data_IF_341299468137
#
_entry.id   IF_341299468137
#
_cell.length_a   1.000
_cell.length_b   1.000
_cell.length_c   1.000
_cell.angle_alpha   90.00
_cell.angle_beta   90.00
_cell.angle_gamma   90.00
#
_symmetry.space_group_name_H-M   'P 1'
#
loop_
_entity.id
_entity.type
_entity.pdbx_description
1 polymer ?
#
# COMPACT_ATOMS: atom_id res chain seq x y z
N UNK A 1 -9.15 -3.71 -41.34
CA UNK A 1 -8.86 -3.72 -40.39
C UNK A 1 -9.40 -2.45 -39.65
N UNK A 2 -10.44 -1.71 -39.25
CA UNK A 2 -10.63 -0.81 -38.64
C UNK A 2 -10.24 -0.17 -37.51
N UNK A 3 -9.17 1.24 -37.48
CA UNK A 3 -8.47 1.87 -36.82
C UNK A 3 -9.65 2.07 -35.52
N UNK A 4 -9.56 1.01 -34.99
CA UNK A 4 -10.20 1.62 -33.13
C UNK A 4 -9.30 2.94 -32.83
N UNK A 5 -9.89 3.62 -32.30
CA UNK A 5 -9.52 4.97 -32.16
C UNK A 5 -8.96 4.55 -30.50
N UNK A 6 -7.71 4.39 -30.26
CA UNK A 6 -7.82 4.26 -28.93
C UNK A 6 -7.99 5.89 -27.91
N UNK A 7 -8.51 5.26 -26.76
CA UNK A 7 -9.23 6.22 -26.04
C UNK A 7 -8.47 6.49 -25.15
N UNK A 8 -7.66 7.89 -25.36
CA UNK A 8 -7.23 8.40 -24.31
C UNK A 8 -8.26 8.80 -23.41
N UNK A 9 -7.98 9.33 -22.12
CA UNK A 9 -8.35 9.68 -21.09
C UNK A 9 -7.67 10.23 -19.65
N UNK A 10 -8.09 11.74 -19.77
CA UNK A 10 -6.97 12.32 -18.58
C UNK A 10 -8.28 12.65 -17.03
N UNK A 11 -7.86 12.13 -15.94
CA UNK A 11 -8.41 12.55 -14.98
C UNK A 11 -7.91 12.90 -13.85
N UNK A 12 -7.94 14.59 -13.64
CA UNK A 12 -7.93 15.11 -12.37
C UNK A 12 -8.87 14.44 -11.23
N UNK A 13 -8.19 13.83 -10.36
CA UNK A 13 -8.60 13.29 -9.46
C UNK A 13 -8.04 13.33 -7.74
N UNK A 14 -7.22 13.74 -7.74
CA UNK A 14 -6.22 13.58 -6.36
C UNK A 14 -6.74 14.41 -5.98
N UNK A 15 -7.10 14.57 -4.54
CA UNK A 15 -7.74 15.73 -3.58
C UNK A 15 -7.12 14.75 -2.15
N UNK A 16 -6.17 16.44 -1.82
CA UNK A 16 -5.47 15.58 -0.77
C UNK A 16 -6.44 15.40 0.87
N UNK A 17 -8.22 16.62 1.05
CA UNK A 17 -8.76 16.88 1.80
C UNK A 17 -10.13 16.02 1.30
N UNK A 18 -10.31 15.18 0.75
CA UNK A 18 -11.11 13.67 0.30
C UNK A 18 -11.55 13.17 1.61
N UNK A 19 -12.52 13.58 1.81
CA UNK A 19 -13.24 12.87 3.72
C UNK A 19 -13.38 11.18 2.93
N UNK A 20 -12.87 10.20 4.08
CA UNK A 20 -13.35 8.77 4.11
C UNK A 20 -14.08 8.76 5.37
N UNK A 21 -14.56 7.98 5.28
CA UNK A 21 -15.79 7.48 6.21
C UNK A 21 -15.14 5.84 6.77
N UNK A 22 -14.43 5.76 8.13
CA UNK A 22 -13.79 4.50 8.50
C UNK A 22 -14.09 4.57 10.14
N UNK A 23 -14.27 3.44 9.90
CA UNK A 23 -13.54 2.71 11.59
C UNK A 23 -12.13 2.67 12.19
N UNK A 24 -11.71 3.86 12.83
CA UNK A 24 -10.36 4.09 13.12
C UNK A 24 -9.69 2.66 13.63
N UNK A 25 -10.47 1.76 14.40
CA UNK A 25 -10.34 0.93 15.60
C UNK A 25 -10.13 -0.56 14.59
N UNK A 26 -10.58 -0.60 13.40
CA UNK A 26 -10.37 -1.35 12.53
C UNK A 26 -9.21 -1.36 11.82
N UNK A 27 -8.93 -0.18 11.02
CA UNK A 27 -7.41 -0.04 10.79
C UNK A 27 -6.37 0.07 11.66
N UNK A 28 -6.28 0.69 12.82
CA UNK A 28 -5.31 0.19 13.73
C UNK A 28 -5.34 -1.20 14.03
N UNK A 29 -6.45 -2.11 14.22
CA UNK A 29 -6.43 -3.74 14.54
C UNK A 29 -5.17 -3.93 13.10
N UNK A 30 -5.88 -3.60 12.11
CA UNK A 30 -5.20 -4.07 10.87
C UNK A 30 -3.67 -4.09 10.88
N UNK A 31 -3.41 -2.96 11.57
CA UNK A 31 -1.85 -2.83 11.85
C UNK A 31 -1.15 -3.44 12.43
N UNK A 32 -1.80 -3.58 13.55
CA UNK A 32 -1.83 -4.39 14.63
C UNK A 32 -1.41 -5.91 13.96
N UNK A 33 -2.04 -6.83 13.37
CA UNK A 33 -2.19 -7.89 12.43
C UNK A 33 -1.18 -8.16 11.33
N UNK A 34 -1.05 -6.98 10.65
CA UNK A 34 0.23 -6.62 9.87
C UNK A 34 1.62 -6.71 10.53
N UNK A 35 1.75 -6.01 11.83
CA UNK A 35 2.63 -6.39 12.40
C UNK A 35 3.45 -7.45 12.72
N UNK A 36 2.28 -8.07 13.29
CA UNK A 36 2.29 -9.84 13.70
C UNK A 36 2.58 -10.56 12.79
N UNK A 37 1.92 -10.52 11.85
CA UNK A 37 2.75 -11.08 10.18
C UNK A 37 4.02 -10.92 9.97
N UNK A 38 4.32 -9.46 9.92
CA UNK A 38 5.53 -9.52 9.75
C UNK A 38 6.66 -10.46 10.61
N UNK A 39 6.52 -10.17 11.75
CA UNK A 39 7.49 -10.84 12.95
C UNK A 39 7.11 -12.03 12.93
N UNK A 40 6.11 -12.93 13.17
CA UNK A 40 5.47 -14.48 12.21
C UNK A 40 6.67 -14.74 10.90
N UNK A 41 7.16 -14.22 9.68
CA UNK A 41 7.82 -14.30 8.85
C UNK A 41 9.03 -13.94 9.10
N UNK A 42 9.28 -13.02 9.60
CA UNK A 42 10.74 -13.14 9.92
C UNK A 42 11.22 -14.15 11.09
N UNK A 43 10.47 -14.99 11.94
CA UNK A 43 10.66 -15.92 12.51
C UNK A 43 10.78 -17.29 11.55
N UNK A 44 10.16 -17.53 10.80
CA UNK A 44 10.06 -18.42 9.45
C UNK A 44 10.75 -18.30 8.69
N UNK A 45 11.69 -17.29 7.93
CA UNK A 45 12.49 -16.77 7.27
C UNK A 45 13.73 -16.63 8.11
N UNK A 46 14.14 -16.22 8.77
CA UNK A 46 15.50 -15.93 9.77
C UNK A 46 15.50 -15.51 11.22
N UNK A 47 14.78 -16.91 11.85
CA UNK A 47 14.61 -16.66 13.21
C UNK A 47 15.47 -15.73 14.66
N UNK A 48 16.84 -16.07 14.63
CA UNK A 48 17.90 -15.14 15.17
C UNK A 48 17.40 -13.90 15.07
N UNK A 49 16.33 -12.76 13.93
CA UNK A 49 16.32 -11.26 13.51
C UNK A 49 15.26 -11.13 14.25
N UNK A 50 14.46 -11.33 15.02
CA UNK A 50 12.89 -11.04 15.11
C UNK A 50 13.19 -10.08 16.55
N UNK A 51 14.17 -10.33 17.67
CA UNK A 51 13.90 -9.31 18.24
C UNK A 51 14.87 -8.40 18.66
N UNK A 52 15.41 -8.23 17.49
CA UNK A 52 16.73 -7.06 17.08
C UNK A 52 15.79 -6.16 16.60
N UNK A 53 14.80 -7.01 15.16
CA UNK A 53 13.76 -6.06 14.84
C UNK A 53 12.60 -5.71 15.54
N UNK A 54 12.30 -6.27 16.17
CA UNK A 54 11.04 -5.73 17.19
C UNK A 54 11.75 -4.13 18.17
N UNK A 55 13.21 -4.56 18.62
CA UNK A 55 13.44 -2.97 19.61
C UNK A 55 13.67 -2.44 18.62
N UNK A 56 14.37 -2.55 17.42
CA UNK A 56 14.38 -1.72 15.89
C UNK A 56 13.17 -0.54 15.86
N UNK A 57 11.72 -1.31 15.70
CA UNK A 57 11.09 -0.88 15.25
C UNK A 57 10.51 0.04 16.56
N UNK A 58 10.31 -0.22 17.53
CA UNK A 58 10.13 0.08 19.13
C UNK A 58 11.06 1.56 18.96
N UNK A 59 11.54 1.90 18.93
CA UNK A 59 13.01 2.69 19.40
C UNK A 59 12.72 4.40 17.53
N UNK A 60 11.99 3.28 16.57
CA UNK A 60 11.62 4.16 15.43
C UNK A 60 10.30 5.13 16.01
N UNK A 61 9.41 3.91 16.55
CA UNK A 61 8.12 4.44 16.96
C UNK A 61 7.91 5.49 18.09
N UNK A 62 8.87 5.19 18.53
CA UNK A 62 8.94 6.00 20.11
C UNK A 62 9.32 7.49 19.47
N UNK A 63 10.33 7.59 18.64
CA UNK A 63 10.55 8.79 18.14
C UNK A 63 9.99 9.57 17.33
N UNK A 64 9.16 8.49 16.31
CA UNK A 64 7.97 9.72 15.43
C UNK A 64 6.64 9.96 16.55
N UNK A 65 6.02 8.92 17.31
CA UNK A 65 5.73 9.57 18.36
C UNK A 65 5.35 10.84 19.11
N UNK A 66 6.68 10.86 19.54
CA UNK A 66 7.35 11.94 20.09
C UNK A 66 5.91 12.36 21.36
N UNK A 67 5.88 11.91 22.37
CA UNK A 67 4.89 12.59 23.85
C UNK A 67 3.05 12.50 23.36
N UNK A 68 3.03 12.41 22.32
CA UNK A 68 1.54 11.46 21.49
C UNK A 68 1.40 10.86 22.21
N UNK A 69 -0.06 11.26 23.21
CA UNK A 69 -0.59 10.35 24.31
C UNK A 69 -1.93 9.76 23.87
N UNK A 70 -2.68 8.65 23.45
CA UNK A 70 -4.22 8.28 23.45
C UNK A 70 -4.27 7.41 24.32
N UNK A 71 -5.61 7.14 24.89
CA UNK A 71 -6.39 5.92 25.65
C UNK A 71 -6.18 4.71 24.47
N UNK A 72 -5.39 4.10 24.77
CA UNK A 72 -4.80 3.29 23.98
C UNK A 72 -6.04 1.32 24.45
N UNK A 73 -6.57 1.81 25.93
CA UNK A 73 -6.89 0.70 26.03
C UNK A 73 -8.33 0.59 25.96
N UNK A 74 -8.89 2.44 25.08
CA UNK A 74 -9.95 1.72 24.71
C UNK A 74 -10.45 1.38 23.04
N UNK A 75 -8.96 0.73 22.93
CA UNK A 75 -9.50 -0.22 21.35
C UNK A 75 -9.38 -1.77 22.04
N UNK A 76 -10.75 -2.58 22.11
CA UNK A 76 -10.40 -3.82 22.61
C UNK A 76 -9.91 -4.79 21.22
N UNK A 77 -9.03 -5.07 21.60
CA UNK A 77 -7.88 -6.05 21.00
C UNK A 77 -8.58 -7.69 20.88
N UNK A 78 -9.56 -8.08 21.93
CA UNK A 78 -10.09 -9.11 22.37
C UNK A 78 -10.41 -10.24 20.91
N UNK A 79 -10.75 -9.49 19.77
CA UNK A 79 -10.94 -9.77 18.66
C UNK A 79 -10.02 -10.21 17.81
N UNK A 80 -8.72 -9.77 17.98
CA UNK A 80 -7.90 -9.90 16.94
C UNK A 80 -6.97 -11.12 18.13
N UNK A 81 -6.42 -10.71 19.41
CA UNK A 81 -5.93 -11.37 20.25
C UNK A 81 -5.27 -12.70 20.02
N UNK A 82 -6.79 -13.89 19.59
CA UNK A 82 -6.53 -15.42 19.20
C UNK A 82 -5.65 -15.52 18.27
N UNK A 83 -5.63 -14.38 16.98
CA UNK A 83 -4.87 -14.55 15.92
C UNK A 83 -3.43 -14.29 16.08
N UNK A 84 -3.34 -13.19 17.77
CA UNK A 84 -2.00 -13.05 17.33
C UNK A 84 -1.13 -14.10 17.69
N UNK A 85 0.34 -13.98 17.29
CA UNK A 85 1.06 -15.40 17.55
C UNK A 85 2.33 -15.13 17.99
N UNK A 86 2.78 -13.52 17.72
CA UNK A 86 4.27 -13.13 18.10
C UNK A 86 4.17 -11.69 18.83
N UNK A 87 3.33 -11.12 18.82
CA UNK A 87 2.90 -9.88 19.94
C UNK A 87 1.99 -9.92 20.85
N UNK A 88 1.80 -11.69 20.99
CA UNK A 88 1.22 -11.58 22.66
C UNK A 88 2.05 -11.47 24.08
N UNK A 89 3.07 -10.85 23.99
CA UNK A 89 3.79 -10.81 24.72
C UNK A 89 4.49 -9.10 24.81
N UNK A 90 4.00 -8.36 23.53
CA UNK A 90 4.74 -6.75 23.44
C UNK A 90 3.52 -6.04 24.06
N UNK A 91 3.08 -5.46 25.06
CA UNK A 91 2.18 -4.57 25.65
C UNK A 91 3.20 -3.19 24.62
N UNK A 92 4.22 -2.81 24.91
CA UNK A 92 4.81 -1.90 24.76
C UNK A 92 4.92 -1.59 22.61
N UNK A 93 5.14 -2.36 21.80
CA UNK A 93 5.18 -2.51 20.67
C UNK A 93 3.82 -2.16 19.86
N UNK A 94 2.53 -3.04 20.75
CA UNK A 94 1.35 -2.82 20.16
C UNK A 94 0.90 -1.26 20.91
N UNK A 95 1.13 -0.85 21.63
CA UNK A 95 1.07 0.65 22.53
C UNK A 95 1.34 1.66 21.38
N UNK A 96 2.59 1.51 20.81
CA UNK A 96 3.00 2.55 20.30
C UNK A 96 2.51 2.45 18.37
N UNK A 97 1.89 1.28 17.97
CA UNK A 97 1.58 1.46 16.83
C UNK A 97 0.15 1.58 17.42
N UNK A 98 -0.45 1.37 18.05
CA UNK A 98 -1.79 2.50 18.14
C UNK A 98 -1.47 4.28 18.26
N UNK A 99 -0.55 4.92 18.91
CA UNK A 99 -0.60 5.49 19.01
C UNK A 99 -0.05 6.32 17.77
N UNK A 100 0.70 5.80 17.05
CA UNK A 100 1.64 5.76 15.53
C UNK A 100 0.28 6.06 14.51
N UNK A 101 -0.83 5.42 14.35
CA UNK A 101 -1.80 5.03 13.96
C UNK A 101 -2.63 6.01 14.27
N UNK A 102 -3.11 6.74 15.40
CA UNK A 102 -3.93 7.18 15.78
C UNK A 102 -3.06 8.69 15.73
N UNK A 103 -2.42 9.31 15.78
CA UNK A 103 -1.39 10.36 15.54
C UNK A 103 -1.74 10.65 14.21
N UNK A 104 -1.19 9.73 13.19
CA UNK A 104 -1.21 10.12 11.58
C UNK A 104 -2.56 10.04 10.68
N UNK A 105 -3.80 9.49 12.07
CA UNK A 105 -5.05 9.41 11.43
C UNK A 105 -5.61 10.92 11.85
N UNK A 106 -4.88 11.83 12.42
CA UNK A 106 -4.79 12.91 13.10
C UNK A 106 -6.33 12.81 14.01
N UNK A 107 -5.97 11.67 15.05
CA UNK A 107 -7.35 11.35 16.15
C UNK A 107 -6.66 12.92 17.29
N UNK A 108 -7.98 13.48 17.87
CA UNK A 108 -6.91 14.42 19.12
C UNK A 108 -6.25 13.95 19.79
N UNK A 109 -4.81 14.41 20.53
CA UNK A 109 -4.33 13.54 21.88
C UNK A 109 -5.42 13.15 22.75
N UNK A 110 -5.32 12.27 23.80
CA UNK A 110 -5.51 12.20 25.00
C UNK A 110 -7.51 11.95 24.76
N UNK A 111 -7.67 11.44 23.46
CA UNK A 111 -8.92 11.22 23.24
C UNK A 111 -8.95 9.64 23.53
N UNK A 112 -10.62 8.97 23.48
CA UNK A 112 -10.66 7.67 23.36
C UNK A 112 -10.98 7.53 21.70
N UNK A 113 -10.76 6.00 21.47
CA UNK A 113 -10.78 5.91 19.84
C UNK A 113 -12.25 4.75 20.35
N UNK A 114 -13.23 5.17 19.90
CA UNK A 114 -14.61 4.27 19.50
C UNK A 114 -14.49 4.17 18.74
N UNK A 115 -15.07 2.67 18.86
CA UNK A 115 -15.41 1.37 17.55
C UNK A 115 -16.83 2.06 16.55
N UNK A 116 -16.55 3.44 16.09
CA UNK A 116 -17.84 4.08 15.22
C UNK A 116 -16.82 4.56 14.37
N UNK A 117 -17.84 4.50 13.01
CA UNK A 117 -17.53 5.60 11.99
C UNK A 117 -17.03 7.27 12.06
N UNK A 118 -15.91 7.04 11.52
CA UNK A 118 -15.56 8.27 11.94
C UNK A 118 -14.57 9.00 10.40
N UNK A 119 -15.05 10.48 9.98
CA UNK A 119 -14.00 11.20 8.90
C UNK A 119 -12.92 11.29 9.03
N UNK A 120 -12.08 11.00 8.32
CA UNK A 120 -10.67 11.41 8.16
C UNK A 120 -10.24 11.55 6.32
N UNK A 121 -9.13 12.16 6.27
CA UNK A 121 -8.99 12.79 4.76
C UNK A 121 -8.14 11.32 4.61
N UNK A 122 -8.74 11.22 2.80
CA UNK A 122 -7.15 9.94 2.72
C UNK A 122 -5.87 10.18 2.56
N UNK A 123 -5.16 11.26 2.76
CA UNK A 123 -4.02 11.39 2.95
C UNK A 123 -3.92 11.19 4.34
N UNK A 124 -4.58 11.27 5.16
CA UNK A 124 -4.10 11.11 6.62
C UNK A 124 -4.13 9.15 6.94
N UNK A 125 -5.11 8.95 6.21
CA UNK A 125 -5.19 7.31 5.96
C UNK A 125 -3.72 7.03 5.44
N UNK A 126 -3.68 7.28 4.43
CA UNK A 126 -2.15 7.08 3.98
C UNK A 126 -1.00 7.47 4.40
N UNK A 127 -1.04 8.21 4.77
CA UNK A 127 0.14 8.34 5.94
C UNK A 127 0.22 7.66 6.94
N UNK A 128 -0.83 7.08 7.75
CA UNK A 128 -0.95 6.32 8.39
C UNK A 128 -0.41 5.08 8.22
N UNK A 129 -1.02 4.31 6.83
CA UNK A 129 -0.64 2.86 6.30
C UNK A 129 0.43 2.77 6.35
N UNK A 130 0.96 3.65 4.76
CA UNK A 130 2.10 3.77 4.59
C UNK A 130 3.39 4.12 4.83
N UNK A 131 2.99 5.05 5.93
CA UNK A 131 4.27 5.55 7.14
C UNK A 131 4.15 4.01 7.95
N UNK A 132 3.59 3.62 8.11
CA UNK A 132 3.66 2.54 9.15
C UNK A 132 4.93 1.14 8.20
N UNK A 133 4.25 0.69 7.14
CA UNK A 133 5.20 0.27 6.05
C UNK A 133 6.58 0.86 6.45
N UNK A 134 6.43 2.19 6.31
CA UNK A 134 7.85 2.30 6.01
C UNK A 134 8.90 2.21 7.01
N UNK A 135 7.87 2.65 8.27
CA UNK A 135 9.08 2.19 9.03
C UNK A 135 9.06 0.89 9.86
N UNK A 136 8.61 -0.08 9.15
CA UNK A 136 8.94 -1.47 9.30
C UNK A 136 10.23 -2.16 8.45
N UNK A 137 9.71 -1.59 6.84
CA UNK A 137 11.22 -1.61 6.66
C UNK A 137 12.42 -0.83 6.80
N UNK A 138 12.33 0.40 7.60
CA UNK A 138 13.15 1.25 7.76
C UNK A 138 13.94 0.31 9.15
N UNK A 139 13.59 -0.27 10.20
CA UNK A 139 13.52 -1.47 11.22
C UNK A 139 14.45 -2.52 10.84
N UNK A 140 14.49 -3.48 9.33
CA UNK A 140 15.13 -4.19 9.12
C UNK A 140 16.39 -3.88 8.64
N UNK A 141 15.81 -1.89 7.86
CA UNK A 141 17.67 -1.75 7.39
C UNK A 141 18.71 -1.09 8.48
N UNK A 142 18.11 -0.62 10.05
CA UNK A 142 18.83 -0.62 10.93
C UNK A 142 19.73 -2.11 11.86
N UNK A 143 19.11 -3.01 11.01
CA UNK A 143 19.78 -4.29 12.15
C UNK A 143 20.21 -5.18 10.56
N UNK A 144 20.34 -4.95 9.73
CA UNK A 144 20.82 -5.80 8.69
C UNK A 144 21.42 -5.02 7.61
N UNK A 145 21.34 -4.00 7.21
CA UNK A 145 21.11 -2.76 6.31
C UNK A 145 20.81 -2.81 5.53
N UNK A 146 20.58 -1.22 4.33
CA UNK A 146 19.89 -1.17 3.57
C UNK A 146 19.17 -2.64 2.43
N UNK A 147 20.23 -3.06 1.93
CA UNK A 147 20.56 -4.04 0.66
C UNK A 147 19.82 -5.29 1.04
N UNK A 148 20.14 -6.19 2.31
CA UNK A 148 19.56 -6.99 2.83
C UNK A 148 18.11 -7.04 3.46
N UNK A 149 18.06 -5.72 4.38
CA UNK A 149 16.58 -5.07 5.00
C UNK A 149 15.52 -4.98 3.94
N UNK A 150 15.90 -4.61 2.69
CA UNK A 150 14.88 -4.15 1.64
C UNK A 150 15.19 -6.35 0.80
N UNK A 151 15.79 -7.06 1.30
CA UNK A 151 15.60 -8.10 0.58
C UNK A 151 14.63 -9.06 1.48
N UNK A 152 15.20 -9.07 2.74
CA UNK A 152 14.16 -9.82 3.84
C UNK A 152 12.83 -9.72 3.81
N UNK A 153 12.74 -7.84 3.34
CA UNK A 153 10.94 -7.82 3.84
C UNK A 153 10.53 -7.94 2.05
N UNK A 154 10.98 -7.70 1.46
CA UNK A 154 10.65 -7.94 -0.09
C UNK A 154 10.06 -9.88 -0.29
N UNK A 155 11.15 -10.50 0.43
CA UNK A 155 10.39 -12.00 1.02
C UNK A 155 9.78 -12.59 1.93
N UNK A 156 8.89 -11.04 2.59
CA UNK A 156 8.11 -11.31 3.61
C UNK A 156 6.75 -10.99 2.80
N UNK A 157 6.99 -9.59 2.40
CA UNK A 157 5.60 -9.36 1.28
C UNK A 157 5.22 -10.29 0.24
N UNK A 158 6.07 -11.38 -0.58
CA UNK A 158 5.55 -11.89 -1.05
C UNK A 158 4.76 -13.59 -0.11
N UNK A 159 5.44 -13.72 0.75
CA UNK A 159 4.53 -14.38 1.47
C UNK A 159 3.30 -13.92 1.86
N UNK A 160 2.78 -12.78 2.45
CA UNK A 160 1.81 -12.10 2.73
C UNK A 160 0.65 -12.01 1.69
N UNK A 161 1.64 -11.63 -0.04
CA UNK A 161 0.23 -11.57 -0.96
C UNK A 161 0.44 -12.74 -1.24
N UNK A 162 0.94 -14.15 -1.16
CA UNK A 162 0.40 -15.66 -1.76
C UNK A 162 -0.60 -15.49 -0.45
N UNK A 163 -0.64 -15.49 0.70
CA UNK A 163 -1.42 -15.72 1.47
C UNK A 163 -2.77 -15.30 1.28
N UNK A 164 -2.29 -13.56 0.80
CA UNK A 164 -3.88 -13.02 0.62
C UNK A 164 -4.61 -13.63 -0.68
N UNK A 165 -3.76 -14.10 -1.54
CA UNK A 165 -4.33 -15.05 -2.79
C UNK A 165 -4.92 -15.69 -2.58
N UNK A 166 -4.75 -16.52 -1.69
CA UNK A 166 -5.01 -17.74 -1.07
C UNK A 166 -6.62 -17.68 -0.98
N UNK A 167 -7.19 -16.98 -0.43
CA UNK A 167 -8.69 -16.68 -0.22
C UNK A 167 -9.31 -15.72 -1.09
N UNK A 168 -8.78 -15.20 -1.97
CA UNK A 168 -9.65 -14.33 -3.11
C UNK A 168 -10.25 -14.76 -3.77
N UNK A 169 -11.46 -14.56 -3.65
CA UNK A 169 -12.39 -15.51 -4.82
C UNK A 169 -12.10 -14.62 -6.45
N UNK A 170 -12.02 -14.97 -7.59
CA UNK A 170 -11.72 -14.42 -9.07
C UNK A 170 -13.11 -14.70 -9.48
N UNK A 171 -13.55 -13.70 -9.97
CA UNK A 171 -14.87 -13.30 -10.84
C UNK A 171 -14.27 -13.62 -12.16
N UNK A 172 -14.51 -14.21 -12.86
CA UNK A 172 -14.33 -14.97 -13.98
C UNK A 172 -14.57 -14.19 -15.70
N UNK A 173 -16.00 -13.18 -15.03
CA UNK A 173 -16.13 -12.69 -15.98
C UNK A 173 -15.64 -11.67 -16.14
N UNK A 174 -14.70 -10.47 -15.82
CA UNK A 174 -14.95 -8.86 -15.26
C UNK A 174 -14.12 -8.63 -16.74
N UNK A 175 -13.64 -7.78 -17.62
CA UNK A 175 -12.87 -7.49 -18.50
C UNK A 175 -12.29 -6.52 -17.63
N UNK A 176 -10.84 -6.11 -18.16
CA UNK A 176 -10.16 -5.38 -18.10
C UNK A 176 -11.31 -3.69 -17.92
N UNK A 177 -11.55 -3.46 -18.95
CA UNK A 177 -12.57 -2.34 -19.18
C UNK A 177 -13.72 -1.82 -18.12
N UNK A 178 -14.14 -3.50 -17.65
CA UNK A 178 -15.24 -3.40 -16.56
C UNK A 178 -14.00 -2.84 -14.98
N UNK A 179 -12.97 -3.79 -14.96
CA UNK A 179 -12.11 -3.46 -13.88
C UNK A 179 -11.79 -2.26 -13.78
N UNK A 180 -11.75 -1.25 -14.94
CA UNK A 180 -11.28 -0.02 -14.60
C UNK A 180 -12.50 0.97 -14.61
N UNK A 181 -13.48 0.58 -15.05
CA UNK A 181 -14.41 2.16 -14.86
C UNK A 181 -14.36 2.01 -13.82
N UNK A 182 -14.61 0.57 -13.02
CA UNK A 182 -15.12 0.76 -11.54
C UNK A 182 -13.90 1.41 -10.77
N UNK A 183 -12.69 0.96 -10.76
CA UNK A 183 -11.72 1.47 -10.39
C UNK A 183 -11.36 3.38 -10.49
N UNK A 184 -11.60 3.76 -11.73
CA UNK A 184 -11.93 4.96 -11.99
C UNK A 184 -12.67 5.88 -11.23
N UNK A 185 -13.77 5.45 -11.17
CA UNK A 185 -15.29 6.04 -10.50
C UNK A 185 -14.23 6.08 -9.22
N UNK A 186 -14.31 4.98 -8.19
CA UNK A 186 -13.53 5.04 -6.75
C UNK A 186 -12.82 5.79 -6.36
N UNK A 187 -11.13 5.53 -7.29
CA UNK A 187 -10.20 6.62 -7.00
C UNK A 187 -10.47 7.79 -7.31
N UNK A 188 -11.50 8.21 -8.28
CA UNK A 188 -11.97 10.02 -7.87
C UNK A 188 -12.63 10.45 -6.79
N UNK A 189 -13.68 9.40 -7.02
CA UNK A 189 -14.25 9.17 -5.52
C UNK A 189 -13.04 9.60 -3.90
N UNK A 190 -12.90 8.63 -3.88
CA UNK A 190 -11.58 8.92 -2.55
C UNK A 190 -10.28 9.40 -2.96
N UNK A 191 -10.13 10.83 -4.19
CA UNK A 191 -9.09 11.20 -4.23
C UNK A 191 -7.87 10.91 -4.91
N UNK A 192 -7.62 9.44 -5.04
CA UNK A 192 -6.48 8.75 -4.89
C UNK A 192 -5.15 9.50 -5.84
N UNK A 193 -5.55 9.98 -7.05
CA UNK A 193 -4.82 10.20 -7.69
C UNK A 193 -4.83 11.14 -9.17
N UNK A 194 -3.82 11.95 -9.92
CA UNK A 194 -4.29 12.60 -11.33
C UNK A 194 -3.57 11.11 -12.40
N UNK A 195 -4.05 10.96 -13.01
CA UNK A 195 -4.18 9.76 -14.12
C UNK A 195 -4.33 10.03 -15.30
N UNK A 196 -3.38 9.57 -16.47
CA UNK A 196 -4.33 9.85 -18.03
C UNK A 196 -4.21 7.84 -17.87
N UNK A 197 -5.25 7.50 -19.09
CA UNK A 197 -4.87 5.99 -19.67
C UNK A 197 -5.51 5.95 -20.87
N UNK A 198 -5.11 5.00 -21.25
CA UNK A 198 -4.96 4.71 -22.93
C UNK A 198 -5.73 3.34 -22.71
N UNK A 199 -7.12 3.61 -23.22
CA UNK A 199 -7.64 2.04 -23.45
C UNK A 199 -7.70 1.53 -25.07
N UNK A 200 -6.68 0.59 -25.20
CA UNK A 200 -6.67 -0.08 -26.65
C UNK A 200 -7.05 -1.27 -27.07
N UNK A 201 -7.89 -1.58 -25.90
CA UNK A 201 -9.70 -2.67 -25.95
C UNK A 201 -10.01 -3.10 -24.56
N UNK A 202 -10.88 -3.87 -24.77
CA UNK A 202 -11.75 -4.31 -23.87
C UNK A 202 -10.79 -4.70 -22.91
N UNK A 203 -9.58 -5.72 -23.20
CA UNK A 203 -9.18 -6.03 -22.41
C UNK A 203 -7.53 -6.10 -22.30
N UNK A 204 -7.02 -4.33 -22.53
CA UNK A 204 -5.89 -4.07 -22.42
C UNK A 204 -5.90 -2.24 -22.13
N UNK A 205 -5.21 -1.86 -21.09
CA UNK A 205 -5.10 -0.62 -20.57
C UNK A 205 -3.96 -0.09 -19.83
N UNK A 206 -3.41 0.84 -20.38
CA UNK A 206 -1.98 1.89 -19.76
C UNK A 206 -2.81 2.47 -19.08
N UNK A 207 -1.73 3.00 -18.00
CA UNK A 207 -2.08 3.74 -16.83
C UNK A 207 -0.83 4.97 -17.30
N UNK A 208 -0.71 6.30 -16.99
CA UNK A 208 -0.08 7.16 -16.62
C UNK A 208 -0.55 7.83 -15.57
N UNK A 209 0.48 7.70 -14.10
CA UNK A 209 -0.22 8.52 -13.03
C UNK A 209 0.85 9.56 -12.64
N UNK A 210 0.50 10.91 -12.97
CA UNK A 210 1.48 11.92 -12.51
C UNK A 210 1.03 12.29 -10.78
N UNK A 211 0.39 11.78 -9.93
CA UNK A 211 0.39 12.17 -8.98
C UNK A 211 -0.74 10.68 -8.19
N UNK A 212 -0.25 10.68 -7.07
CA UNK A 212 -0.70 9.78 -6.11
C UNK A 212 -0.85 9.78 -4.59
N UNK A 213 -1.84 9.45 -3.95
CA UNK A 213 -2.00 9.73 -2.84
C UNK A 213 -1.06 8.81 -2.07
N UNK A 214 -0.26 7.68 -2.17
CA UNK A 214 0.35 6.61 -1.58
C UNK A 214 2.05 7.65 -1.51
N UNK A 215 2.19 8.29 -3.21
CA UNK A 215 2.98 8.64 -3.28
C UNK A 215 3.49 10.29 -2.18
N UNK A 216 2.19 10.80 -2.39
CA UNK A 216 2.32 11.95 -1.75
C UNK A 216 2.16 11.78 -0.19
N UNK A 217 2.22 10.40 0.42
CA UNK A 217 2.08 10.64 1.72
C UNK A 217 3.10 10.43 2.15
N UNK A 218 4.36 9.85 1.64
CA UNK A 218 5.71 9.28 1.94
C UNK A 218 6.78 10.36 0.83
N UNK A 219 6.43 11.27 0.45
CA UNK A 219 7.77 11.83 -0.87
C UNK A 219 8.22 12.54 0.29
N UNK A 220 7.85 13.08 1.84
CA UNK A 220 8.75 13.88 2.76
C UNK A 220 9.73 12.91 3.51
N UNK A 221 9.80 12.00 2.88
CA UNK A 221 10.79 10.69 3.75
C UNK A 221 11.62 11.12 2.67
N UNK A 222 13.52 10.66 3.30
CA UNK A 222 14.51 10.53 2.50
C UNK A 222 14.99 9.54 1.74
N UNK A 223 14.21 8.24 1.89
CA UNK A 223 14.36 7.42 1.26
C UNK A 223 13.42 6.58 0.16
N UNK A 224 13.86 6.98 -0.77
CA UNK A 224 12.85 6.20 -2.29
C UNK A 224 12.78 5.09 -2.15
N UNK A 225 13.83 4.65 -1.94
CA UNK A 225 13.72 2.83 -2.17
C UNK A 225 12.61 2.34 -1.20
N UNK A 226 13.16 2.87 -0.07
CA UNK A 226 12.21 2.11 1.20
C UNK A 226 10.77 2.56 1.15
N UNK A 227 10.31 3.69 0.23
CA UNK A 227 9.29 4.43 0.12
C UNK A 227 8.24 3.45 -0.81
N UNK A 228 9.16 2.99 -1.69
CA UNK A 228 8.96 2.53 -3.46
C UNK A 228 8.76 0.74 -2.38
N UNK A 229 9.69 0.08 -2.00
CA UNK A 229 9.27 -0.90 -1.53
C UNK A 229 7.86 -1.19 -0.50
N UNK A 230 7.85 -0.30 0.73
CA UNK A 230 7.07 0.07 1.31
C UNK A 230 5.51 0.05 1.16
N UNK A 231 5.23 0.69 0.12
CA UNK A 231 4.18 1.21 -0.33
C UNK A 231 3.88 0.69 -2.02
N UNK A 232 4.77 0.60 -2.61
CA UNK A 232 4.18 0.04 -4.11
C UNK A 232 4.74 -1.49 -4.47
N UNK A 233 5.66 -1.84 -4.13
CA UNK A 233 6.26 -2.92 -4.87
C UNK A 233 5.28 -4.01 -4.43
N UNK A 234 4.46 -4.09 -3.66
CA UNK A 234 3.36 -5.71 -3.84
C UNK A 234 2.97 -5.61 -4.80
N UNK A 235 2.39 -4.34 -6.16
CA UNK A 235 2.36 -4.86 -7.83
C UNK A 235 3.36 -5.05 -8.65
N UNK A 236 4.56 -5.25 -7.72
CA UNK A 236 5.60 -6.08 -8.73
C UNK A 236 6.20 -7.02 -8.41
N UNK A 237 5.78 -7.69 -7.62
CA UNK A 237 6.37 -9.28 -7.43
C UNK A 237 5.30 -10.15 -7.93
N UNK A 238 5.93 -11.29 -8.62
CA UNK A 238 5.20 -12.12 -9.64
C UNK A 238 4.18 -12.86 -9.14
N UNK A 239 3.80 -13.03 -7.64
CA UNK A 239 3.01 -13.51 -6.73
C UNK A 239 1.38 -12.63 -6.72
N UNK A 240 1.62 -10.96 -7.14
CA UNK A 240 0.63 -10.61 -7.28
C UNK A 240 -0.30 -11.22 -8.73
N UNK A 241 0.54 -11.35 -9.75
CA UNK A 241 -0.25 -11.82 -10.78
C UNK A 241 -1.02 -13.44 -10.37
N UNK A 242 0.07 -13.85 -9.37
CA UNK A 242 -0.36 -15.72 -9.76
C UNK A 242 -2.15 -16.05 -9.35
N UNK A 243 -2.49 -16.82 -10.51
CA UNK A 243 -4.09 -17.19 -10.39
C UNK A 243 -4.69 -15.80 -10.91
N UNK A 244 -4.18 -14.98 -11.02
CA UNK A 244 -5.02 -13.74 -11.87
C UNK A 244 -5.07 -14.22 -13.58
N UNK A 245 -5.87 -13.49 -13.85
CA UNK A 245 -6.04 -13.29 -15.64
C UNK A 245 -5.88 -12.13 -16.05
N UNK A 246 -6.20 -11.40 -14.88
CA UNK A 246 -5.85 -9.61 -15.26
C UNK A 246 -4.73 -9.57 -14.50
N UNK A 247 -3.75 -9.44 -15.30
CA UNK A 247 -1.81 -9.27 -15.11
C UNK A 247 -1.94 -7.61 -14.50
N UNK A 248 -1.18 -7.12 -13.89
CA UNK A 248 -0.49 -5.74 -13.55
C UNK A 248 1.42 -6.22 -14.01
N UNK A 249 1.73 -4.63 -14.94
CA UNK A 249 3.07 -4.51 -15.26
C UNK A 249 3.57 -3.45 -14.70
N UNK A 250 4.21 -3.07 -14.30
CA UNK A 250 4.99 -1.84 -14.37
C UNK A 250 6.78 -1.48 -14.41
N UNK A 251 7.18 -0.27 -14.96
CA UNK A 251 8.63 0.03 -15.02
C UNK A 251 8.97 0.92 -14.37
N UNK A 252 8.31 2.24 -13.96
CA UNK A 252 9.12 3.06 -12.82
C UNK A 252 7.61 3.68 -12.03
N UNK A 253 8.24 4.24 -11.12
CA UNK A 253 7.12 4.84 -9.86
C UNK A 253 7.17 6.17 -9.83
N UNK A 254 6.70 6.36 -8.98
CA UNK A 254 6.47 8.22 -8.77
C UNK A 254 7.49 7.79 -7.40
N UNK A 255 7.87 7.23 -6.70
CA UNK A 255 8.89 7.59 -5.80
C UNK A 255 10.32 7.50 -6.26
N UNK A 256 10.74 7.08 -7.93
CA UNK A 256 12.25 7.20 -8.13
C UNK A 256 11.79 8.26 -9.61
N UNK A 257 10.83 8.38 -10.33
CA UNK A 257 10.68 8.73 -11.16
C UNK A 257 9.72 9.93 -11.51
N UNK A 258 9.32 10.66 -12.30
CA UNK A 258 8.22 11.74 -12.49
C UNK A 258 6.93 11.63 -12.85
N UNK A 259 6.82 10.01 -13.11
CA UNK A 259 5.34 9.10 -13.01
C UNK A 259 5.08 7.64 -13.06
N UNK A 260 3.79 7.03 -12.74
CA UNK A 260 4.05 5.93 -12.65
C UNK A 260 3.67 5.77 -13.84
N UNK A 261 3.83 4.20 -14.33
CA UNK A 261 3.36 3.31 -15.23
C UNK A 261 2.82 2.09 -14.66
N UNK A 262 1.60 1.72 -15.38
CA UNK A 262 0.86 0.83 -14.84
C UNK A 262 -0.06 0.13 -16.22
N UNK A 263 0.38 -1.26 -17.04
CA UNK A 263 -0.16 -1.61 -18.01
C UNK A 263 -0.82 -2.85 -17.11
N UNK A 264 -2.04 -2.96 -17.74
CA UNK A 264 -3.32 -4.03 -17.09
C UNK A 264 -3.75 -4.23 -18.31
N UNK A 265 -3.66 -6.30 -18.42
CA UNK A 265 -4.34 -6.80 -19.23
C UNK A 265 -5.02 -8.05 -19.31
N UNK A 266 -5.59 -8.81 -19.70
CA UNK A 266 -6.05 -9.96 -20.03
C UNK A 266 -5.27 -10.87 -20.50
N UNK A 267 -4.60 -12.04 -19.77
CA UNK A 267 -4.05 -13.08 -20.38
C UNK A 267 -4.89 -14.00 -20.62
N UNK A 268 -6.02 -14.40 -20.97
CA UNK A 268 -6.76 -15.16 -22.45
C UNK A 268 -6.90 -14.26 -23.14
N UNK A 269 -6.26 -13.65 -23.60
CA UNK A 269 -6.63 -12.65 -24.77
C UNK A 269 -5.30 -12.21 -25.41
N UNK A 270 -4.48 -11.30 -24.37
CA UNK A 270 -3.07 -10.65 -24.68
C UNK A 270 -1.94 -11.51 -23.82
N UNK A 271 -1.48 -12.85 -23.73
CA UNK A 271 -0.49 -13.63 -23.15
C UNK A 271 0.32 -12.84 -22.39
N UNK A 272 1.11 -11.58 -23.06
CA UNK A 272 2.35 -11.56 -22.26
C UNK A 272 2.81 -9.73 -23.15
N UNK A 273 1.63 -9.17 -23.56
CA UNK A 273 2.03 -8.16 -24.08
C UNK A 273 3.23 -6.90 -23.39
N UNK A 274 3.97 -6.53 -24.74
CA UNK A 274 4.91 -5.53 -24.47
C UNK A 274 4.46 -4.30 -23.50
N UNK A 275 5.22 -3.49 -22.68
CA UNK A 275 5.20 -2.18 -21.56
C UNK A 275 5.60 -1.62 -22.90
N UNK A 276 4.55 -0.53 -23.04
CA UNK A 276 4.78 0.70 -24.25
C UNK A 276 6.43 1.39 -23.39
N UNK A 277 7.20 1.88 -24.28
CA UNK A 277 8.17 2.54 -23.93
C UNK A 277 7.71 3.83 -22.46
N UNK A 278 8.78 4.15 -21.96
CA UNK A 278 8.94 4.96 -21.33
C UNK A 278 8.11 6.84 -21.86
N UNK A 279 8.95 6.75 -23.20
CA UNK A 279 9.06 7.76 -23.62
C UNK A 279 8.03 8.13 -24.48
N UNK A 280 6.96 6.94 -24.78
CA UNK A 280 5.98 6.74 -25.47
C UNK A 280 4.84 7.42 -24.15
N UNK A 281 4.77 6.43 -22.98
CA UNK A 281 4.26 6.89 -21.72
C UNK A 281 4.55 8.15 -21.45
N UNK A 282 5.87 9.11 -21.18
CA UNK A 282 5.65 10.04 -21.05
C UNK A 282 4.74 11.44 -21.57
N UNK A 283 4.12 10.81 -22.82
CA UNK A 283 3.69 11.86 -23.82
C UNK A 283 1.99 11.61 -23.97
N UNK A 284 1.52 11.11 -22.67
CA UNK A 284 0.49 10.23 -22.85
C UNK A 284 -0.23 11.65 -22.05
N UNK A 285 -1.51 12.16 -21.68
CA UNK A 285 -2.09 13.14 -21.82
C UNK A 285 -1.41 14.43 -21.37
N UNK A 286 -0.08 14.76 -22.20
CA UNK A 286 0.28 15.91 -22.59
C UNK A 286 0.22 16.17 -24.08
N UNK A 287 -1.18 16.97 -24.23
CA UNK A 287 -1.25 17.84 -25.40
C UNK A 287 0.04 18.75 -25.23
N UNK A 288 0.40 18.39 -26.58
CA UNK A 288 1.28 19.89 -26.88
C UNK A 288 0.72 21.10 -27.80
#
# INVERSE_FOLDING_TARGET
>A
MSERRMKEKYYKCYKADTILELNPADKIKDAIKRTDDIIKHIVELRNGVAPDYVEALIKRLLSEVNGYTIDSKSISLREIEKNLTHLKQGDLLTNLVIRYMAMKLAIPKDSKIKSKIAEFTNLNRAKAMEGMNYYRVKAFEDILGKEDGIKLYSDILKLIVKEMKSTQKINEKDTVKARNEGAVKRWCEEGVGDFTFILYDENKVIYRFDRCVTHEALKHHNDPDIAYIASCFIGDIDEWNEGEYIHLRRTQTLHHEDFCDELYWDTRVHDNPEQPSLDFTRKIGKKE
#
